data_IF_038665586273
#
_entry.id   IF_038665586273
#
_cell.length_a   1.000
_cell.length_b   1.000
_cell.length_c   1.000
_cell.angle_alpha   90.00
_cell.angle_beta   90.00
_cell.angle_gamma   90.00
#
_symmetry.space_group_name_H-M   'P 1'
#
loop_
_entity.id
_entity.type
_entity.pdbx_description
1 polymer ?
#
# COMPACT_ATOMS: atom_id res chain seq x y z
N UNK A 1 45.14 -35.75 24.11
CA UNK A 1 43.89 -36.51 23.24
C UNK A 1 44.13 -36.95 22.11
N UNK A 2 44.58 -37.65 21.64
CA UNK A 2 44.50 -37.75 19.79
C UNK A 2 43.46 -38.52 19.15
N UNK A 3 43.23 -37.03 18.33
CA UNK A 3 41.87 -37.79 17.56
C UNK A 3 42.30 -39.33 16.58
N UNK A 4 42.06 -40.66 16.97
CA UNK A 4 42.25 -41.51 16.16
C UNK A 4 41.27 -42.01 14.91
N UNK A 5 41.92 -41.23 13.77
CA UNK A 5 41.30 -41.33 12.63
C UNK A 5 41.13 -42.61 11.82
N UNK A 6 39.84 -42.89 11.88
CA UNK A 6 39.05 -43.87 11.57
C UNK A 6 39.54 -44.28 10.06
N UNK A 7 40.61 -45.29 9.30
CA UNK A 7 41.36 -45.31 8.17
C UNK A 7 40.33 -44.54 6.77
N UNK A 8 41.86 -43.63 6.71
CA UNK A 8 41.79 -42.71 5.35
C UNK A 8 40.92 -43.01 4.28
N UNK A 9 41.11 -44.00 3.73
CA UNK A 9 40.47 -44.72 2.40
C UNK A 9 39.05 -44.38 2.55
N UNK A 10 38.81 -45.03 4.14
CA UNK A 10 36.77 -45.04 4.35
C UNK A 10 36.71 -43.05 4.07
N UNK A 11 37.26 -42.45 4.78
CA UNK A 11 36.80 -41.35 4.68
C UNK A 11 37.04 -40.37 2.97
N UNK A 12 38.05 -41.33 2.24
CA UNK A 12 38.23 -40.62 1.45
C UNK A 12 36.66 -41.38 0.40
N UNK A 13 36.85 -42.26 0.36
CA UNK A 13 35.73 -43.39 -0.53
C UNK A 13 34.11 -42.47 0.08
N UNK A 14 34.42 -41.85 1.39
CA UNK A 14 33.03 -41.07 1.81
C UNK A 14 32.99 -39.21 1.22
N UNK A 15 33.56 -38.86 1.17
CA UNK A 15 34.13 -37.59 0.03
C UNK A 15 33.77 -37.67 -0.93
N UNK A 16 34.41 -38.47 -1.91
CA UNK A 16 34.09 -39.21 -3.17
C UNK A 16 32.75 -39.10 -3.55
N UNK A 17 31.68 -39.96 -2.30
CA UNK A 17 30.15 -39.76 -2.61
C UNK A 17 29.66 -38.94 -2.58
N UNK A 18 30.33 -38.12 -1.20
CA UNK A 18 29.45 -36.73 -1.50
C UNK A 18 29.46 -36.01 -2.42
N UNK A 19 30.63 -35.87 -2.79
CA UNK A 19 31.29 -35.32 -4.46
C UNK A 19 29.98 -35.32 -5.52
N UNK A 20 29.97 -36.55 -5.66
CA UNK A 20 29.00 -37.18 -6.78
C UNK A 20 27.55 -36.79 -6.49
N UNK A 21 26.92 -37.45 -5.29
CA UNK A 21 25.82 -36.57 -4.77
C UNK A 21 25.79 -35.25 -5.27
N UNK A 22 26.12 -34.64 -5.20
CA UNK A 22 26.59 -33.14 -5.25
C UNK A 22 27.00 -32.48 -6.60
N UNK A 23 27.62 -33.34 -7.40
CA UNK A 23 27.33 -33.02 -9.04
C UNK A 23 26.17 -33.56 -9.32
N UNK A 24 25.70 -34.72 -9.61
CA UNK A 24 24.12 -35.34 -9.81
C UNK A 24 22.90 -34.48 -9.03
N UNK A 25 22.98 -34.03 -8.33
CA UNK A 25 22.34 -32.85 -7.77
C UNK A 25 22.59 -31.81 -8.59
N UNK A 26 23.14 -31.31 -8.42
CA UNK A 26 23.36 -30.42 -9.65
C UNK A 26 22.91 -30.36 -11.11
N UNK A 27 23.29 -31.45 -11.63
CA UNK A 27 22.81 -31.50 -13.15
C UNK A 27 21.30 -31.75 -12.71
N UNK A 28 20.96 -31.95 -11.79
CA UNK A 28 19.28 -32.73 -11.97
C UNK A 28 18.72 -30.74 -11.60
N UNK A 29 19.14 -30.34 -11.43
CA UNK A 29 18.63 -29.16 -10.40
C UNK A 29 19.16 -27.91 -12.12
N UNK A 30 19.94 -28.29 -12.83
CA UNK A 30 20.09 -27.48 -14.05
C UNK A 30 19.12 -27.85 -15.36
N UNK A 31 18.02 -29.10 -15.13
CA UNK A 31 17.41 -29.42 -16.14
C UNK A 31 16.25 -28.62 -16.27
N UNK A 32 15.52 -29.01 -17.49
CA UNK A 32 14.09 -27.54 -18.00
C UNK A 32 12.88 -28.50 -16.87
N UNK A 33 13.39 -29.02 -15.92
CA UNK A 33 12.32 -29.96 -14.86
C UNK A 33 11.97 -28.18 -13.85
N UNK A 34 13.08 -27.73 -13.80
CA UNK A 34 13.00 -26.32 -12.86
C UNK A 34 12.95 -25.20 -13.53
N UNK A 35 12.69 -25.27 -15.07
CA UNK A 35 12.49 -24.27 -16.15
C UNK A 35 11.17 -23.70 -15.61
N UNK A 36 11.18 -22.61 -15.23
CA UNK A 36 9.99 -21.31 -15.26
C UNK A 36 8.80 -22.13 -17.01
N UNK A 37 7.75 -22.26 -16.32
CA UNK A 37 6.96 -22.59 -16.92
C UNK A 37 5.60 -21.95 -17.58
N UNK A 38 5.00 -21.29 -15.97
CA UNK A 38 4.16 -20.45 -15.80
C UNK A 38 3.97 -19.34 -15.19
N UNK A 39 3.86 -18.15 -15.00
CA UNK A 39 3.86 -17.07 -14.34
C UNK A 39 2.21 -16.24 -13.57
N UNK A 40 2.01 -16.54 -12.61
CA UNK A 40 0.69 -16.67 -12.15
C UNK A 40 0.82 -14.84 -11.38
N UNK A 41 -0.31 -13.99 -12.23
CA UNK A 41 -0.14 -12.94 -11.34
C UNK A 41 -1.33 -12.52 -11.01
N UNK A 42 -1.97 -12.41 -9.70
CA UNK A 42 -2.99 -12.05 -8.41
C UNK A 42 -3.13 -10.72 -8.30
N UNK A 43 -4.09 -9.98 -8.79
CA UNK A 43 -4.23 -8.70 -8.31
C UNK A 43 -6.25 -8.26 -9.05
N UNK A 44 -6.23 -7.19 -8.37
CA UNK A 44 -7.70 -6.55 -8.77
C UNK A 44 -7.75 -5.67 -10.02
N UNK A 45 -6.95 -4.93 -10.20
CA UNK A 45 -6.63 -4.51 -11.74
C UNK A 45 -6.67 -5.21 -12.91
N UNK A 46 -7.06 -6.03 -13.84
CA UNK A 46 -6.71 -6.26 -15.06
C UNK A 46 -5.95 -6.21 -15.90
N UNK A 47 -5.60 -4.52 -16.13
CA UNK A 47 -5.19 -3.81 -16.56
C UNK A 47 -3.49 -3.78 -16.10
N UNK A 48 -2.95 -3.61 -14.90
CA UNK A 48 -1.66 -3.91 -14.05
C UNK A 48 -1.20 -5.51 -13.88
N UNK A 49 -2.58 -6.41 -13.62
CA UNK A 49 -1.84 -7.68 -13.92
C UNK A 49 -1.47 -8.06 -14.99
N UNK A 50 -2.25 -7.41 -16.36
CA UNK A 50 -1.63 -7.60 -17.84
C UNK A 50 -0.12 -6.90 -17.64
N UNK A 51 0.29 -5.84 -17.41
CA UNK A 51 1.43 -5.24 -17.37
C UNK A 51 2.57 -6.02 -16.84
N UNK A 52 2.33 -6.36 -15.37
CA UNK A 52 3.07 -6.96 -14.48
C UNK A 52 3.69 -8.31 -15.22
N UNK A 53 2.47 -9.21 -16.10
CA UNK A 53 2.92 -10.77 -16.09
C UNK A 53 3.56 -9.78 -17.72
N UNK A 54 3.42 -9.01 -18.53
CA UNK A 54 4.56 -8.77 -19.69
C UNK A 54 5.70 -8.67 -19.45
N UNK A 55 6.00 -7.78 -18.23
CA UNK A 55 7.36 -7.34 -17.45
C UNK A 55 8.15 -8.99 -17.17
N UNK A 56 7.31 -9.76 -16.22
CA UNK A 56 7.81 -10.99 -16.30
C UNK A 56 7.88 -12.16 -17.00
N UNK A 57 7.06 -12.19 -18.37
CA UNK A 57 7.83 -12.82 -19.67
C UNK A 57 8.87 -13.17 -19.64
N UNK A 58 9.85 -12.49 -19.51
CA UNK A 58 11.56 -12.86 -19.82
C UNK A 58 12.03 -13.79 -18.75
N UNK A 59 11.48 -14.33 -17.68
CA UNK A 59 11.41 -15.19 -16.64
C UNK A 59 11.01 -16.38 -16.73
N UNK A 60 10.28 -16.69 -17.95
CA UNK A 60 10.16 -18.13 -18.72
C UNK A 60 11.07 -18.24 -19.22
N UNK A 61 11.14 -19.87 -18.43
CA UNK A 61 12.60 -20.62 -19.55
C UNK A 61 13.89 -20.17 -18.67
N UNK A 62 13.96 -19.67 -17.38
CA UNK A 62 14.77 -19.24 -16.18
C UNK A 62 14.35 -20.29 -15.69
N UNK A 63 15.82 -21.23 -14.83
CA UNK A 63 16.06 -21.79 -13.75
C UNK A 63 15.44 -21.13 -12.67
N UNK A 64 14.25 -21.59 -12.15
CA UNK A 64 13.51 -21.33 -10.61
C UNK A 64 14.28 -21.40 -9.66
N UNK A 65 15.12 -22.34 -9.40
CA UNK A 65 15.93 -22.59 -8.10
C UNK A 65 17.11 -21.19 -7.86
N UNK A 66 17.13 -20.78 -9.49
CA UNK A 66 18.24 -19.44 -9.19
C UNK A 66 17.69 -18.14 -9.56
N UNK A 67 16.33 -18.03 -9.24
CA UNK A 67 15.68 -16.59 -9.38
C UNK A 67 15.80 -16.01 -8.35
N UNK A 68 16.09 -14.46 -7.77
CA UNK A 68 16.28 -13.87 -6.75
C UNK A 68 14.59 -13.08 -6.66
N UNK A 69 13.75 -13.99 -5.84
CA UNK A 69 12.24 -13.80 -5.50
C UNK A 69 12.55 -11.76 -5.58
N UNK A 70 13.34 -11.30 -4.18
CA UNK A 70 13.33 -9.90 -3.42
C UNK A 70 14.21 -9.41 -4.86
N UNK A 71 14.56 -9.43 -6.01
CA UNK A 71 15.06 -8.59 -7.04
C UNK A 71 13.87 -8.49 -7.80
N UNK A 72 12.68 -9.49 -8.15
CA UNK A 72 11.47 -9.48 -8.96
C UNK A 72 10.52 -8.74 -8.19
N UNK A 73 10.34 -8.61 -6.57
CA UNK A 73 9.94 -7.85 -5.99
C UNK A 73 9.93 -6.54 -6.19
N UNK A 74 11.27 -6.39 -5.88
CA UNK A 74 11.87 -4.97 -6.05
C UNK A 74 11.56 -3.95 -7.48
N UNK A 75 11.68 -4.86 -8.16
CA UNK A 75 11.27 -4.57 -9.67
C UNK A 75 10.07 -4.35 -10.00
N UNK A 76 8.99 -4.89 -9.38
CA UNK A 76 7.45 -4.50 -9.66
C UNK A 76 7.20 -3.79 -8.42
N UNK A 77 7.88 -3.46 -6.98
CA UNK A 77 7.22 -2.13 -6.44
C UNK A 77 7.47 -0.44 -7.32
N UNK A 78 8.35 -0.78 -8.28
CA UNK A 78 8.78 0.84 -8.33
C UNK A 78 7.89 1.27 -9.38
N UNK A 79 6.37 0.13 -9.55
CA UNK A 79 5.13 0.49 -10.35
C UNK A 79 4.04 1.48 -8.89
N UNK A 80 4.15 2.55 -9.21
CA UNK A 80 3.43 3.48 -8.13
C UNK A 80 2.16 2.72 -7.88
N UNK A 81 1.34 2.05 -8.61
CA UNK A 81 -0.09 1.55 -8.48
C UNK A 81 0.32 0.27 -7.47
N UNK A 82 1.81 -0.50 -7.13
CA UNK A 82 1.65 -1.13 -6.32
C UNK A 82 1.89 -0.18 -4.87
N UNK A 83 0.78 -1.05 -4.21
CA UNK A 83 1.25 -0.69 -2.82
C UNK A 83 2.19 -2.16 -2.02
N UNK A 84 1.94 -3.34 -2.52
CA UNK A 84 2.42 -4.36 -1.91
C UNK A 84 2.36 -5.65 -3.13
N UNK A 85 3.41 -6.33 -2.95
CA UNK A 85 4.13 -7.61 -4.17
C UNK A 85 4.60 -8.21 -3.15
N UNK A 86 3.95 -9.65 -3.62
CA UNK A 86 4.96 -10.97 -2.79
C UNK A 86 4.82 -11.51 -4.11
N UNK A 87 6.28 -12.13 -3.92
CA UNK A 87 6.94 -13.62 -5.33
C UNK A 87 7.18 -14.75 -4.43
N UNK A 88 6.31 -15.52 -5.03
CA UNK A 88 6.35 -17.31 -4.38
C UNK A 88 6.71 -17.92 -5.67
N UNK A 89 7.70 -18.71 -5.04
CA UNK A 89 8.12 -19.86 -6.45
C UNK A 89 7.45 -21.33 -6.02
N UNK A 90 6.41 -21.60 -6.73
CA UNK A 90 5.95 -22.46 -6.45
C UNK A 90 6.72 -23.66 -7.83
N UNK A 91 7.70 -24.49 -6.64
CA UNK A 91 8.48 -25.54 -7.39
C UNK A 91 7.28 -26.80 -8.64
N UNK A 92 7.95 -26.65 -9.16
CA UNK A 92 9.41 -26.91 -9.48
C UNK A 92 9.37 -25.95 -10.69
N UNK A 93 8.42 -25.29 -10.73
CA UNK A 93 8.22 -24.80 -12.50
C UNK A 93 7.04 -23.40 -12.83
N UNK A 94 6.91 -23.10 -11.55
CA UNK A 94 5.58 -21.86 -11.35
C UNK A 94 6.30 -20.58 -10.58
N UNK A 95 5.92 -19.33 -10.95
CA UNK A 95 6.29 -18.15 -9.54
C UNK A 95 4.93 -17.48 -9.59
N UNK A 96 4.58 -17.24 -8.47
CA UNK A 96 3.54 -16.69 -8.21
C UNK A 96 3.66 -15.35 -7.82
N UNK A 97 2.78 -14.45 -8.81
CA UNK A 97 2.67 -12.98 -7.90
C UNK A 97 1.14 -12.42 -7.38
N UNK A 98 1.64 -12.04 -6.28
CA UNK A 98 0.19 -11.40 -5.80
C UNK A 98 0.53 -10.34 -5.18
N UNK A 99 -0.24 -9.38 -6.24
CA UNK A 99 -0.33 -7.58 -6.09
C UNK A 99 -1.10 -7.12 -4.79
N UNK A 100 -1.06 -6.14 -3.88
CA UNK A 100 -1.42 -5.32 -2.57
C UNK A 100 -1.57 -4.08 -3.81
N UNK A 101 -3.11 -3.71 -4.55
CA UNK A 101 -3.13 -2.65 -5.23
C UNK A 101 -3.11 -1.23 -4.30
N UNK A 102 -2.85 0.18 -4.76
CA UNK A 102 -3.44 1.34 -3.84
C UNK A 102 -4.59 1.74 -4.49
N UNK A 103 -5.50 1.86 -3.33
CA UNK A 103 -7.20 2.04 -3.96
C UNK A 103 -6.72 3.32 -2.93
N UNK A 104 -7.89 4.32 -4.13
CA UNK A 104 -8.03 5.85 -4.09
C UNK A 104 -8.45 6.63 -2.71
N UNK A 105 -8.34 6.66 -1.63
CA UNK A 105 -8.77 7.30 -0.36
C UNK A 105 -9.09 8.71 -0.50
N UNK A 106 -8.06 9.39 -1.26
CA UNK A 106 -8.19 11.17 -1.15
C UNK A 106 -7.81 11.53 -2.71
N UNK A 107 -8.18 12.44 -3.08
CA UNK A 107 -8.00 13.63 -4.31
C UNK A 107 -6.51 14.21 -3.37
N UNK A 108 -5.65 14.21 -4.18
CA UNK A 108 -4.49 15.46 -4.16
C UNK A 108 -4.38 16.80 -4.89
N UNK A 109 -4.44 17.93 -4.95
CA UNK A 109 -4.56 18.83 -6.32
C UNK A 109 -3.19 19.75 -5.71
N UNK A 110 -2.61 19.31 -7.34
CA UNK A 110 -1.23 19.91 -6.97
C UNK A 110 -0.89 21.25 -8.23
N UNK A 111 -0.84 22.29 -7.93
CA UNK A 111 -1.44 23.14 -8.78
C UNK A 111 -3.32 23.05 -9.75
N UNK A 112 -2.89 22.75 -11.01
CA UNK A 112 -4.08 22.39 -11.90
C UNK A 112 -4.27 21.29 -11.95
N UNK A 113 -3.53 19.55 -11.37
CA UNK A 113 -4.11 18.84 -11.45
C UNK A 113 -4.30 18.58 -10.32
N UNK A 114 -4.90 17.41 -10.55
CA UNK A 114 -5.82 16.51 -9.41
C UNK A 114 -5.54 15.17 -9.34
N UNK A 115 -4.97 14.99 -8.81
CA UNK A 115 -4.26 13.05 -8.59
C UNK A 115 -4.81 12.17 -7.70
N UNK A 116 -4.75 10.56 -8.05
CA UNK A 116 -5.22 9.94 -6.68
C UNK A 116 -4.05 9.62 -5.94
N UNK A 117 -5.10 9.64 -4.81
CA UNK A 117 -3.54 8.93 -3.66
C UNK A 117 -4.36 8.03 -2.85
N UNK A 118 -3.63 7.13 -2.39
CA UNK A 118 -4.29 6.54 -1.30
C UNK A 118 -3.87 6.60 0.78
N UNK A 119 -4.76 5.90 1.28
CA UNK A 119 -4.42 6.20 3.05
C UNK A 119 -3.59 6.56 3.51
N UNK A 120 -2.29 6.38 2.75
CA UNK A 120 -1.10 7.06 3.39
C UNK A 120 -0.42 8.46 1.99
N UNK A 121 -2.04 8.71 1.64
CA UNK A 121 -1.41 10.35 0.87
C UNK A 121 -0.41 9.88 0.13
N UNK A 122 0.40 8.53 -0.49
CA UNK A 122 0.76 8.43 -1.76
C UNK A 122 0.17 8.62 -3.10
N UNK A 123 0.32 9.71 -3.73
CA UNK A 123 -0.34 9.59 -4.96
C UNK A 123 0.58 8.07 -5.35
N UNK A 124 -0.39 7.86 -6.65
CA UNK A 124 -0.40 6.34 -7.50
C UNK A 124 -0.68 6.84 -8.92
N UNK A 125 -1.57 7.45 -9.52
CA UNK A 125 -2.55 8.14 -10.57
C UNK A 125 -2.89 9.35 -10.98
N UNK A 126 -3.67 9.21 -12.35
CA UNK A 126 -4.31 10.47 -12.58
C UNK A 126 -5.61 10.08 -11.92
N UNK A 127 -6.53 11.70 -11.99
CA UNK A 127 -7.99 10.95 -11.69
C UNK A 127 -8.55 10.51 -12.90
N UNK A 128 -8.42 10.59 -13.53
CA UNK A 128 -9.18 9.81 -15.50
C UNK A 128 -8.94 8.59 -15.07
N UNK A 129 -7.99 7.75 -14.55
CA UNK A 129 -7.11 6.66 -14.82
C UNK A 129 -8.80 5.75 -13.78
N UNK A 130 -9.23 6.42 -12.83
CA UNK A 130 -10.44 5.60 -12.26
C UNK A 130 -11.57 6.38 -12.56
N UNK A 131 -12.67 5.70 -11.99
CA UNK A 131 -14.57 5.78 -11.88
C UNK A 131 -14.35 7.08 -10.89
N UNK A 132 -14.80 8.52 -10.84
CA UNK A 132 -15.57 9.45 -9.61
C UNK A 132 -15.70 8.37 -8.54
N UNK A 133 -14.89 9.36 -7.69
CA UNK A 133 -15.43 8.56 -6.17
C UNK A 133 -15.67 9.70 -5.44
N UNK A 134 -16.44 9.49 -4.36
CA UNK A 134 -17.28 10.52 -3.42
C UNK A 134 -15.82 10.30 -2.30
N UNK A 135 -14.31 10.81 -2.52
CA UNK A 135 -13.64 11.16 -1.53
C UNK A 135 -12.96 12.16 -1.54
N UNK A 136 -12.19 12.66 -0.38
CA UNK A 136 -11.86 13.95 -0.04
C UNK A 136 -10.79 14.34 -0.84
N UNK A 137 -11.05 16.06 -1.14
CA UNK A 137 -9.92 16.62 -1.74
C UNK A 137 -8.57 17.06 -0.54
N UNK A 138 -7.26 17.17 -0.74
CA UNK A 138 -6.49 17.32 -0.08
C UNK A 138 -6.32 18.69 -1.01
N UNK A 139 -6.09 19.64 -0.23
CA UNK A 139 -5.35 21.30 -1.06
C UNK A 139 -3.97 21.62 -0.04
N UNK A 140 -2.92 21.41 -0.16
CA UNK A 140 -1.82 21.48 0.93
C UNK A 140 -0.91 22.48 0.23
N UNK A 141 -0.15 22.98 1.47
CA UNK A 141 1.21 24.20 0.82
C UNK A 141 2.24 23.60 0.60
N UNK A 142 2.83 22.47 1.52
CA UNK A 142 3.77 22.19 2.17
C UNK A 142 3.83 20.72 2.27
N UNK A 143 4.73 19.72 2.85
CA UNK A 143 4.93 18.68 3.23
C UNK A 143 4.72 18.88 4.90
N UNK A 144 4.81 19.65 5.69
CA UNK A 144 4.15 19.94 6.89
C UNK A 144 2.86 19.71 6.68
N UNK A 145 2.30 20.52 6.33
CA UNK A 145 0.97 20.65 6.35
C UNK A 145 0.09 19.40 5.72
N UNK A 146 0.24 18.87 4.33
CA UNK A 146 0.33 17.32 3.96
C UNK A 146 0.69 16.15 5.50
N UNK A 147 1.71 16.04 6.10
CA UNK A 147 1.76 15.28 7.06
C UNK A 147 0.50 15.70 8.15
N UNK A 148 0.23 16.88 8.60
CA UNK A 148 -1.06 17.62 9.43
C UNK A 148 -2.10 16.71 9.13
N UNK A 149 -2.45 16.77 7.60
CA UNK A 149 -3.61 16.22 7.33
C UNK A 149 -4.16 14.75 7.30
N UNK A 150 -3.07 14.11 7.12
CA UNK A 150 -2.39 12.86 7.18
C UNK A 150 -3.25 12.07 8.60
N UNK A 151 -2.21 13.21 9.60
CA UNK A 151 -2.77 12.65 10.85
C UNK A 151 -4.23 13.20 11.29
N UNK A 152 -4.46 14.27 10.70
CA UNK A 152 -6.17 14.31 11.42
C UNK A 152 -7.23 13.44 10.12
N UNK A 153 -6.99 12.80 9.08
CA UNK A 153 -7.65 11.71 8.62
C UNK A 153 -7.23 10.47 8.98
N UNK A 154 -5.97 10.61 9.55
CA UNK A 154 -6.13 9.17 10.50
C UNK A 154 -6.96 8.61 11.86
N UNK A 155 -7.43 10.00 12.15
CA UNK A 155 -8.03 9.84 13.54
C UNK A 155 -9.69 9.93 12.73
N UNK A 156 -10.17 9.88 11.56
CA UNK A 156 -11.41 10.06 11.15
C UNK A 156 -11.51 8.99 11.13
N UNK A 157 -12.11 7.80 12.05
CA UNK A 157 -12.95 6.54 11.60
C UNK A 157 -13.83 6.30 11.30
N UNK A 158 -14.88 6.99 11.42
CA UNK A 158 -16.68 7.06 10.99
C UNK A 158 -16.59 7.20 9.29
N UNK A 159 -16.92 6.12 8.81
CA UNK A 159 -17.10 6.34 7.90
C UNK A 159 -18.37 7.09 6.73
N UNK A 160 -19.40 7.47 7.40
CA UNK A 160 -19.99 8.30 7.09
C UNK A 160 -19.46 9.56 7.32
N UNK A 161 -18.94 10.37 8.39
CA UNK A 161 -18.53 11.32 8.67
C UNK A 161 -17.28 11.67 7.47
N UNK A 162 -16.05 10.44 7.04
CA UNK A 162 -15.47 10.62 6.31
C UNK A 162 -16.07 10.56 4.77
N UNK A 163 -17.44 10.25 4.41
CA UNK A 163 -17.95 9.88 3.24
C UNK A 163 -18.74 11.27 3.23
N UNK A 164 -18.67 12.54 4.09
CA UNK A 164 -19.53 13.72 4.07
C UNK A 164 -18.23 14.72 3.95
N UNK A 165 -16.95 14.32 4.25
CA UNK A 165 -15.73 15.29 3.40
C UNK A 165 -15.75 15.79 1.94
N UNK A 166 -15.68 16.78 1.95
CA UNK A 166 -15.25 17.43 0.77
C UNK A 166 -13.71 18.01 0.52
N UNK A 167 -13.78 18.38 1.56
CA UNK A 167 -12.20 19.07 1.57
C UNK A 167 -11.63 19.18 2.51
N UNK A 168 -10.01 18.83 2.64
CA UNK A 168 -9.48 19.41 3.93
C UNK A 168 -8.35 19.95 3.43
N UNK A 169 -8.04 21.09 4.02
CA UNK A 169 -7.02 22.30 3.45
C UNK A 169 -6.77 23.37 4.94
N UNK A 170 -5.82 23.77 4.76
CA UNK A 170 -4.75 24.19 5.70
C UNK A 170 -5.78 25.77 5.72
N UNK A 171 -5.67 26.23 7.05
CA UNK A 171 -6.12 27.65 6.98
C UNK A 171 -5.36 28.44 8.23
N UNK A 172 -4.99 29.71 7.93
CA UNK A 172 -3.95 30.38 9.04
C UNK A 172 -2.68 30.06 10.19
N UNK A 173 -4.08 29.40 10.71
CA UNK A 173 -3.16 29.15 11.79
C UNK A 173 -3.63 27.43 12.97
N UNK A 174 -4.92 27.01 11.52
CA UNK A 174 -5.81 25.80 12.20
C UNK A 174 -5.58 24.79 10.57
N UNK A 175 -6.63 23.84 10.39
CA UNK A 175 -6.78 22.89 9.40
C UNK A 175 -8.42 23.01 9.77
N UNK A 176 -9.32 23.18 8.45
CA UNK A 176 -10.55 22.92 8.03
C UNK A 176 -10.82 21.95 7.26
N UNK A 177 -12.01 21.12 7.62
CA UNK A 177 -12.51 19.89 6.71
C UNK A 177 -13.92 20.44 6.27
N UNK A 178 -14.38 20.81 5.39
CA UNK A 178 -15.40 21.32 4.54
C UNK A 178 -16.06 19.96 4.51
N UNK A 179 -17.55 19.80 4.80
CA UNK A 179 -18.56 18.82 4.02
C UNK A 179 -19.37 19.53 3.38
N UNK A 180 -19.93 18.26 2.15
CA UNK A 180 -19.91 18.02 1.26
C UNK A 180 -20.82 19.45 0.90
N UNK A 181 -21.77 20.11 2.09
CA UNK A 181 -22.92 20.86 2.20
C UNK A 181 -22.20 21.97 2.73
N UNK A 182 -21.01 22.37 2.52
CA UNK A 182 -20.11 23.70 2.78
C UNK A 182 -20.04 24.32 4.64
N UNK A 183 -20.54 22.88 5.28
CA UNK A 183 -20.52 23.17 6.77
C UNK A 183 -18.68 22.77 6.89
N UNK A 184 -18.62 23.71 7.89
CA UNK A 184 -16.83 24.04 8.15
C UNK A 184 -16.68 23.48 9.47
N UNK A 185 -15.75 22.58 9.50
CA UNK A 185 -15.43 21.28 10.86
C UNK A 185 -13.76 22.50 11.45
N UNK A 186 -13.47 23.12 12.25
CA UNK A 186 -12.30 24.12 12.50
C UNK A 186 -11.82 22.66 13.07
N UNK A 187 -10.51 22.15 13.30
CA UNK A 187 -9.44 21.35 13.47
C UNK A 187 -7.90 21.36 13.61
N UNK A 188 -7.46 20.64 14.05
CA UNK A 188 -6.24 20.39 14.13
C UNK A 188 -5.93 19.23 14.80
N UNK A 189 -3.95 18.99 14.58
CA UNK A 189 -3.43 17.88 14.50
C UNK A 189 -3.83 17.27 16.08
N UNK A 190 -3.99 18.09 17.18
CA UNK A 190 -4.00 17.70 18.44
C UNK A 190 -5.41 16.99 18.64
N UNK A 191 -6.35 17.24 17.59
CA UNK A 191 -7.94 16.61 18.31
C UNK A 191 -7.93 15.51 18.18
N UNK A 192 -8.68 15.24 18.87
CA UNK A 192 -9.06 13.34 19.36
C UNK A 192 -9.59 12.74 18.36
N UNK A 193 -9.63 10.99 18.08
CA UNK A 193 -10.17 10.27 17.26
C UNK A 193 -11.63 10.28 17.92
N UNK A 194 -12.31 9.95 19.78
CA UNK A 194 -13.34 10.18 20.15
C UNK A 194 -14.17 12.09 19.86
N UNK A 195 -13.62 12.90 19.67
CA UNK A 195 -13.41 14.37 19.32
C UNK A 195 -14.29 14.28 18.21
N UNK A 196 -13.88 13.66 17.04
CA UNK A 196 -14.10 13.32 15.64
C UNK A 196 -15.70 13.10 16.13
N UNK A 197 -15.66 11.89 16.45
CA UNK A 197 -17.13 10.69 16.69
C UNK A 197 -18.18 11.67 17.32
N UNK A 198 -17.63 12.18 18.80
CA UNK A 198 -18.84 13.25 19.38
C UNK A 198 -19.37 14.34 18.46
N UNK A 199 -17.99 15.02 17.71
CA UNK A 199 -18.67 16.13 16.50
C UNK A 199 -19.66 15.30 15.36
N UNK A 200 -19.27 14.42 15.18
CA UNK A 200 -20.43 13.59 14.19
C UNK A 200 -21.95 13.59 14.67
N UNK A 201 -21.58 13.02 16.05
CA UNK A 201 -23.09 12.43 16.26
C UNK A 201 -23.67 14.12 16.89
N UNK A 202 -23.24 14.93 17.40
CA UNK A 202 -23.51 16.45 17.76
C UNK A 202 -23.81 17.00 16.12
N UNK A 203 -23.39 17.09 15.52
CA UNK A 203 -23.95 17.05 13.88
C UNK A 203 -24.94 17.17 13.34
N UNK A 204 -25.21 15.23 13.67
CA UNK A 204 -26.12 14.85 12.76
C UNK A 204 -27.65 14.78 13.59
N UNK A 205 -27.30 15.29 15.40
CA UNK A 205 -28.54 15.64 15.68
C UNK A 205 -28.50 17.50 16.07
N UNK A 206 -27.72 18.62 15.58
CA UNK A 206 -28.55 19.71 15.50
C UNK A 206 -28.62 20.15 13.77
N UNK A 207 -27.91 19.54 12.91
CA UNK A 207 -28.56 19.73 11.43
C UNK A 207 -30.33 19.15 10.96
N UNK A 208 -30.76 18.60 11.95
CA UNK A 208 -32.39 17.69 11.98
C UNK A 208 -33.11 19.01 12.12
N UNK A 209 -32.71 20.10 13.44
CA UNK A 209 -33.42 20.93 13.81
C UNK A 209 -32.90 22.77 13.83
N UNK A 210 -31.52 22.39 12.96
CA UNK A 210 -31.93 24.29 12.38
C UNK A 210 -30.09 23.76 12.10
N UNK A 211 -30.10 24.63 10.57
CA UNK A 211 -28.54 24.76 9.82
C UNK A 211 -27.14 25.05 10.73
N UNK A 212 -26.28 24.31 10.44
CA UNK A 212 -24.86 24.25 11.06
C UNK A 212 -24.63 25.33 9.92
N UNK A 213 -23.35 25.95 10.47
CA UNK A 213 -22.33 26.67 9.76
C UNK A 213 -21.22 25.97 10.05
N UNK A 214 -20.45 26.19 10.71
CA UNK A 214 -19.55 25.54 11.26
C UNK A 214 -19.62 24.98 13.07
N UNK A 215 -18.50 24.49 12.68
CA UNK A 215 -17.85 23.44 14.15
C UNK A 215 -16.84 23.42 14.70
N UNK A 216 -16.00 24.03 15.57
CA UNK A 216 -14.74 23.98 16.17
C UNK A 216 -14.97 23.11 17.14
N UNK A 217 -13.61 22.19 16.59
CA UNK A 217 -13.43 21.32 17.37
C UNK A 217 -11.76 21.02 18.47
N UNK A 218 -11.34 22.43 18.44
CA UNK A 218 -9.80 22.53 19.17
C UNK A 218 -10.12 22.90 20.66
N UNK A 219 -11.40 23.64 21.40
CA UNK A 219 -12.04 23.92 22.58
C UNK A 219 -11.21 22.55 23.28
N UNK A 220 -10.74 21.98 24.55
CA UNK A 220 -10.69 20.86 24.98
C UNK A 220 -11.86 20.39 25.22
N UNK A 221 -12.57 20.95 26.54
CA UNK A 221 -13.79 19.99 26.75
C UNK A 221 -15.60 20.68 25.78
N UNK A 222 -14.97 21.70 24.69
CA UNK A 222 -16.32 21.82 24.48
C UNK A 222 -16.14 21.36 22.78
N UNK A 223 -17.43 21.25 21.77
CA UNK A 223 -17.65 21.71 20.54
C UNK A 223 -18.07 23.18 20.14
N UNK A 224 -17.75 24.08 19.87
CA UNK A 224 -18.70 25.21 19.46
C UNK A 224 -19.07 25.25 18.44
N UNK A 225 -20.32 25.40 18.16
CA UNK A 225 -21.64 25.22 17.13
C UNK A 225 -22.46 26.29 16.65
N UNK A 226 -21.97 27.00 15.53
CA UNK A 226 -22.24 28.28 14.53
C UNK A 226 -23.36 27.78 13.86
#
# INVERSE_FOLDING_TARGET
MELKMKNPVKVLILLFLLAGIMFFSKMFIDTDYFKVQEVLVEGKSDLLRQDITAQLEQMKGKNIIYLNTDEIENHIKKDVRVKKVSVKKLFPSKIKVVLEEREPYVYIKKGDETLLADKDLKIYGDILEEPAKNIPIIDYTDDESLNAMKTILSKIKNKDFYAMISEIRQSEKNYEILLTNNVRIITETTVTEKKYEEAYRLYEKIRKKRPVISMDLRFIDKIVVK
#
